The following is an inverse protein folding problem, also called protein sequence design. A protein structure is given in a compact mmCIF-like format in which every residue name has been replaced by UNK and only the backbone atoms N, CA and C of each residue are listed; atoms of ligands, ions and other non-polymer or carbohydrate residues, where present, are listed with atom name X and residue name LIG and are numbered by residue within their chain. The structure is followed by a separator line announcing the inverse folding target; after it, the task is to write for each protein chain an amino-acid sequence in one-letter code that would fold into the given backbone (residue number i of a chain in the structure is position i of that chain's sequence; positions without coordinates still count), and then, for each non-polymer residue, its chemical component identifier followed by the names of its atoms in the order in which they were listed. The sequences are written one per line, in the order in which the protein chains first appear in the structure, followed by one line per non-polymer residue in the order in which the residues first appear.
data_IF_536847065453
#
_entry.id   IF_536847065453
#
_cell.length_a   1.000
_cell.length_b   1.000
_cell.length_c   1.000
_cell.angle_alpha   90.00
_cell.angle_beta   90.00
_cell.angle_gamma   90.00
#
_symmetry.space_group_name_H-M   'P 1'
#
loop_
_entity.id
_entity.type
_entity.pdbx_description
1 polymer ?
#
# COMPACT_ATOMS: atom_id res chain seq x y z
N UNK A 1 -12.59 12.55 27.86
CA UNK A 1 -12.71 12.06 26.78
C UNK A 1 -13.92 12.79 25.82
N UNK A 2 -13.40 13.10 24.62
CA UNK A 2 -14.23 13.50 23.78
C UNK A 2 -14.68 12.73 23.26
N UNK A 3 -15.87 12.49 22.84
CA UNK A 3 -16.88 11.81 21.43
C UNK A 3 -16.05 12.44 19.94
N UNK A 4 -15.10 11.17 19.45
CA UNK A 4 -15.01 11.28 18.42
C UNK A 4 -15.89 11.15 17.51
N UNK A 5 -16.52 12.35 16.40
CA UNK A 5 -17.61 12.24 16.14
C UNK A 5 -17.23 11.29 14.69
N UNK A 6 -16.78 10.10 14.80
CA UNK A 6 -16.23 9.45 13.47
C UNK A 6 -17.31 8.66 12.82
N UNK A 7 -18.38 8.52 12.99
CA UNK A 7 -20.01 8.18 12.27
C UNK A 7 -21.07 9.70 12.63
N UNK A 8 -21.25 9.57 11.41
CA UNK A 8 -22.29 10.91 11.12
C UNK A 8 -23.86 9.95 10.69
N UNK A 9 -24.79 9.99 11.42
CA UNK A 9 -25.83 9.18 10.50
C UNK A 9 -27.15 10.73 10.04
N UNK A 10 -27.16 10.22 9.10
CA UNK A 10 -28.68 11.10 7.65
C UNK A 10 -29.11 10.58 7.40
N UNK A 11 -30.96 10.65 8.12
CA UNK A 11 -31.88 9.99 7.07
C UNK A 11 -31.23 8.42 7.00
N UNK A 12 -31.23 7.86 7.81
CA UNK A 12 -31.21 6.04 7.68
C UNK A 12 -29.74 5.76 7.10
N UNK A 13 -28.97 6.43 6.66
CA UNK A 13 -27.86 6.25 6.83
C UNK A 13 -26.66 6.45 6.93
N UNK A 14 -25.52 5.81 7.40
CA UNK A 14 -24.07 6.20 8.14
C UNK A 14 -23.35 6.64 7.36
N UNK A 15 -22.46 7.52 7.34
CA UNK A 15 -21.10 8.17 6.60
C UNK A 15 -20.10 8.66 8.05
N UNK A 16 -18.78 8.46 7.04
CA UNK A 16 -17.62 8.56 7.98
C UNK A 16 -17.83 10.22 8.51
N UNK A 17 -17.86 10.70 9.64
CA UNK A 17 -17.38 11.88 10.09
C UNK A 17 -16.19 12.85 9.40
N UNK A 18 -16.62 13.90 9.38
CA UNK A 18 -15.75 14.46 8.90
C UNK A 18 -14.13 14.84 9.65
N UNK A 19 -14.30 14.82 11.21
CA UNK A 19 -13.27 14.22 12.11
C UNK A 19 -12.46 13.05 11.67
N UNK A 20 -13.15 11.91 11.51
CA UNK A 20 -12.46 10.65 11.10
C UNK A 20 -11.86 11.16 9.52
N UNK A 21 -12.17 11.52 8.69
CA UNK A 21 -12.03 12.22 7.38
C UNK A 21 -10.37 12.76 7.55
N UNK A 22 -10.85 13.90 8.22
CA UNK A 22 -9.77 14.55 8.69
C UNK A 22 -8.18 13.80 9.15
N UNK A 23 -8.77 13.03 10.33
CA UNK A 23 -7.99 12.45 11.19
C UNK A 23 -6.97 11.16 10.09
N UNK A 24 -7.84 10.45 8.96
CA UNK A 24 -7.40 9.76 7.50
C UNK A 24 -6.56 10.31 7.01
N UNK A 25 -6.72 11.53 6.48
CA UNK A 25 -5.16 12.39 5.95
C UNK A 25 -4.46 12.68 6.37
N UNK A 26 -4.12 12.97 7.98
CA UNK A 26 -3.33 13.17 8.43
C UNK A 26 -2.30 12.12 9.03
N UNK A 27 -3.24 10.57 8.94
CA UNK A 27 -2.98 9.89 9.18
C UNK A 27 -1.22 9.34 8.99
N UNK A 28 -0.53 8.43 9.72
CA UNK A 28 0.57 7.91 8.90
C UNK A 28 0.86 7.03 7.99
N UNK A 29 1.54 6.72 6.98
CA UNK A 29 3.00 7.13 6.36
C UNK A 29 2.46 8.70 6.62
N UNK A 30 3.57 9.54 6.79
CA UNK A 30 4.02 11.00 6.47
C UNK A 30 3.00 11.18 5.53
N UNK A 31 2.28 12.22 5.18
CA UNK A 31 1.65 12.73 3.79
C UNK A 31 2.07 13.29 2.75
N UNK A 32 3.28 13.36 2.81
CA UNK A 32 4.19 13.25 1.77
C UNK A 32 4.53 11.88 0.92
N UNK A 33 4.87 10.69 1.86
CA UNK A 33 5.15 9.34 1.03
C UNK A 33 3.79 8.98 0.47
N UNK A 34 2.57 9.40 0.50
CA UNK A 34 1.41 9.32 -0.49
C UNK A 34 1.46 9.70 -1.36
N UNK A 35 1.96 10.89 -1.25
CA UNK A 35 2.08 11.68 -2.70
C UNK A 35 2.89 11.38 -3.31
N UNK A 36 4.39 10.95 -3.29
CA UNK A 36 5.60 10.28 -3.95
C UNK A 36 5.07 8.91 -4.30
N UNK A 37 4.65 8.59 -3.72
CA UNK A 37 4.60 7.14 -3.99
C UNK A 37 3.05 6.92 -4.77
N UNK A 38 2.00 7.61 -4.75
CA UNK A 38 1.26 7.43 -6.27
C UNK A 38 1.87 8.05 -7.34
N UNK A 39 2.73 8.72 -7.55
CA UNK A 39 3.38 8.76 -8.90
C UNK A 39 4.47 7.56 -9.07
N UNK A 40 5.07 7.26 -8.20
CA UNK A 40 6.03 6.04 -8.45
C UNK A 40 4.97 4.40 -8.89
N UNK A 41 3.91 4.63 -7.67
CA UNK A 41 3.08 3.66 -8.24
C UNK A 41 2.46 3.20 -10.03
N UNK A 42 2.08 4.57 -10.24
CA UNK A 42 1.47 4.60 -11.52
C UNK A 42 2.47 3.97 -12.51
N UNK A 43 3.60 4.79 -12.06
CA UNK A 43 4.69 4.20 -13.06
C UNK A 43 5.59 2.89 -13.01
N UNK A 44 5.27 2.42 -11.78
CA UNK A 44 5.37 0.95 -11.55
C UNK A 44 4.39 0.16 -12.11
N UNK A 45 3.20 0.58 -12.31
CA UNK A 45 1.65 -0.47 -12.92
C UNK A 45 2.18 -0.17 -14.06
N UNK A 46 2.40 1.09 -14.71
CA UNK A 46 3.04 0.96 -16.19
C UNK A 46 3.92 0.43 -17.22
N UNK A 47 5.04 0.30 -16.61
CA UNK A 47 6.13 -0.23 -16.70
C UNK A 47 5.98 -1.60 -16.75
N UNK A 48 5.00 -2.16 -15.63
CA UNK A 48 4.83 -3.79 -15.39
C UNK A 48 3.84 -4.52 -16.00
N UNK A 49 2.80 -3.43 -16.28
CA UNK A 49 1.40 -3.96 -16.58
C UNK A 49 0.73 -4.76 -15.10
N UNK A 50 1.41 -4.53 -14.17
CA UNK A 50 0.59 -5.33 -12.76
C UNK A 50 0.34 -4.44 -11.77
N UNK A 51 -0.29 -4.81 -10.87
CA UNK A 51 -1.50 -3.54 -9.74
C UNK A 51 -0.26 -3.26 -9.07
N UNK A 52 -0.02 -2.15 -8.20
CA UNK A 52 1.36 -1.75 -7.63
C UNK A 52 0.69 -1.16 -6.33
N UNK A 53 0.85 -1.32 -5.24
CA UNK A 53 0.91 -1.05 -4.22
C UNK A 53 1.72 -0.19 -2.80
N UNK A 54 1.27 0.40 -2.43
CA UNK A 54 2.05 1.03 -1.43
C UNK A 54 1.62 0.06 0.03
N UNK A 55 2.18 -0.30 0.76
CA UNK A 55 1.64 -1.48 1.98
C UNK A 55 2.82 -0.80 3.23
N UNK A 56 1.46 -0.48 3.99
CA UNK A 56 2.52 -0.50 5.26
C UNK A 56 1.96 -1.39 6.53
N UNK A 57 3.15 -1.56 8.10
CA UNK A 57 2.99 -1.80 9.14
C UNK A 57 1.66 -1.53 9.54
N UNK A 58 0.56 -2.14 10.07
CA UNK A 58 -0.24 -1.41 10.81
C UNK A 58 -1.03 -2.86 11.48
N UNK A 59 -0.73 -2.85 13.04
CA UNK A 59 -1.32 -3.49 13.96
C UNK A 59 -1.47 -4.76 13.67
N UNK A 60 -0.03 -5.37 13.87
CA UNK A 60 0.19 -6.34 13.57
C UNK A 60 -0.05 -7.51 11.75
N UNK A 61 -1.11 -6.16 11.37
CA UNK A 61 -1.03 -6.63 9.68
C UNK A 61 -0.07 -5.75 8.61
N UNK A 62 -0.71 -5.83 7.25
CA UNK A 62 -0.26 -4.58 6.57
C UNK A 62 -1.36 -4.12 6.05
N UNK A 63 -1.59 -2.53 5.91
CA UNK A 63 -2.59 -2.06 5.53
C UNK A 63 -2.22 -1.38 4.10
N UNK A 64 -3.02 -1.65 2.89
CA UNK A 64 -2.99 -1.08 1.70
C UNK A 64 -2.75 0.97 1.99
N UNK A 65 -1.83 1.48 1.86
CA UNK A 65 -1.78 2.77 2.10
C UNK A 65 -2.18 3.57 0.53
N UNK A 66 -1.83 3.13 -0.57
CA UNK A 66 -1.58 3.62 -1.33
C UNK A 66 -2.04 2.57 -2.62
N UNK A 67 -2.76 2.59 -3.91
CA UNK A 67 -2.42 1.48 -4.78
C UNK A 67 -2.72 2.44 -6.37
N UNK A 68 -2.11 1.51 -7.44
CA UNK A 68 -2.16 1.87 -8.82
C UNK A 68 -2.12 0.22 -9.28
N UNK A 69 -4.21 0.16 -9.47
CA UNK A 69 -4.69 -1.16 -9.86
C UNK A 69 -4.61 -1.34 -11.27
N UNK A 70 -4.41 -2.12 -11.66
CA UNK A 70 -4.29 -2.59 -14.08
C UNK A 70 -5.57 -3.57 -13.73
N UNK A 71 -6.15 -3.77 -12.75
CA UNK A 71 -7.09 -5.37 -12.83
C UNK A 71 -8.44 -4.71 -11.77
N UNK A 72 -9.45 -5.21 -12.18
CA UNK A 72 -10.42 -4.75 -11.31
C UNK A 72 -10.75 -6.03 -10.14
N UNK A 73 -10.29 -7.25 -10.48
CA UNK A 73 -10.55 -7.99 -9.11
C UNK A 73 -9.21 -8.03 -8.29
N UNK A 74 -8.05 -7.10 -8.59
CA UNK A 74 -7.29 -6.55 -6.95
C UNK A 74 -7.92 -5.67 -6.44
N UNK A 75 -8.79 -5.00 -6.89
CA UNK A 75 -9.88 -3.54 -6.60
C UNK A 75 -10.22 -4.13 -5.03
N UNK A 76 -10.40 -5.49 -4.62
CA UNK A 76 -11.67 -6.63 -3.96
C UNK A 76 -10.19 -6.16 -2.72
N UNK A 77 -8.62 -6.84 -2.81
CA UNK A 77 -7.85 -6.83 -2.12
C UNK A 77 -6.88 -6.14 -1.79
N UNK A 78 -6.79 -4.98 -2.71
CA UNK A 78 -5.65 -4.28 -2.72
C UNK A 78 -6.24 -2.42 -2.51
N UNK A 79 -7.31 -2.63 -2.51
CA UNK A 79 -7.86 -0.82 -2.30
C UNK A 79 -6.98 -0.19 -1.21
N UNK A 80 -6.87 0.77 -1.38
CA UNK A 80 -6.62 1.94 -0.59
C UNK A 80 -7.60 1.52 0.81
N UNK A 81 -6.82 1.79 2.27
CA UNK A 81 -7.98 0.90 3.13
C UNK A 81 -8.16 -0.04 3.92
N UNK A 82 -8.09 -1.30 2.88
CA UNK A 82 -7.99 -2.61 2.99
C UNK A 82 -6.52 -2.84 3.92
N UNK A 83 -6.58 -4.15 4.87
CA UNK A 83 -6.01 -4.62 6.02
C UNK A 83 -5.68 -6.05 5.03
N UNK A 84 -4.15 -6.62 4.87
CA UNK A 84 -4.02 -8.29 4.67
C UNK A 84 -3.61 -8.72 5.78
N UNK A 85 -3.20 -10.03 5.99
CA UNK A 85 -2.16 -10.61 6.42
C UNK A 85 -0.81 -10.85 6.49
N UNK A 86 0.07 -10.20 7.36
CA UNK A 86 1.21 -10.64 6.83
C UNK A 86 2.26 -11.48 7.54
N UNK A 87 2.93 -11.71 7.43
CA UNK A 87 4.38 -12.63 7.70
C UNK A 87 5.64 -12.00 7.74
N UNK A 88 6.35 -11.91 9.11
CA UNK A 88 7.22 -10.86 8.86
C UNK A 88 6.94 -9.53 8.77
N UNK A 89 6.09 -8.64 8.75
CA UNK A 89 6.39 -7.44 7.56
C UNK A 89 5.79 -7.72 6.17
N UNK A 90 5.37 -8.78 5.50
CA UNK A 90 5.63 -8.60 4.36
C UNK A 90 4.43 -9.53 4.02
N UNK A 91 3.49 -9.71 2.90
CA UNK A 91 2.09 -10.24 2.59
C UNK A 91 2.12 -11.74 2.77
N UNK A 92 0.98 -12.18 3.36
CA UNK A 92 1.30 -13.59 4.03
C UNK A 92 1.33 -14.66 2.82
N UNK A 93 2.55 -15.78 3.04
CA UNK A 93 2.22 -16.15 1.25
C UNK A 93 0.78 -17.32 1.13
N UNK A 94 0.39 -17.61 2.45
CA UNK A 94 -0.50 -18.49 2.71
C UNK A 94 -1.86 -17.57 2.03
N UNK A 95 -2.47 -16.28 2.65
CA UNK A 95 -3.18 -15.81 1.77
C UNK A 95 -2.89 -15.75 0.19
N UNK A 96 -1.44 -14.91 -0.04
CA UNK A 96 -1.16 -15.00 -1.67
C UNK A 96 -1.06 -16.36 -2.24
N UNK A 97 -1.03 -17.72 -1.58
CA UNK A 97 -1.26 -18.70 -2.36
C UNK A 97 -3.54 -18.80 -2.61
N UNK A 98 -3.99 -18.76 -1.44
CA UNK A 98 -5.75 -18.32 -1.81
C UNK A 98 -6.18 -17.49 -2.57
N UNK A 99 -5.14 -16.51 -2.78
CA UNK A 99 -5.85 -15.36 -3.62
C UNK A 99 -5.16 -15.85 -5.34
N UNK A 100 -4.59 -16.48 -5.42
CA UNK A 100 -3.37 -16.77 -6.49
C UNK A 100 -2.86 -15.95 -7.08
N UNK A 101 -2.06 -15.05 -5.66
CA UNK A 101 -1.59 -13.96 -6.57
C UNK A 101 0.01 -14.07 -5.96
N UNK A 102 0.87 -13.39 -6.70
CA UNK A 102 2.53 -13.06 -6.03
C UNK A 102 2.93 -11.69 -5.65
N UNK A 103 3.01 -11.32 -4.63
CA UNK A 103 3.43 -9.81 -4.36
C UNK A 103 4.88 -9.66 -4.35
N UNK A 104 5.77 -9.36 -5.34
CA UNK A 104 6.84 -8.75 -5.38
C UNK A 104 6.94 -7.82 -4.90
N UNK A 105 7.94 -7.75 -3.53
CA UNK A 105 8.22 -6.58 -2.50
C UNK A 105 9.29 -6.08 -2.09
N UNK A 106 9.59 -4.99 -2.15
CA UNK A 106 10.81 -3.96 -1.70
C UNK A 106 10.74 -3.37 -0.43
N UNK A 107 11.17 -3.26 0.38
CA UNK A 107 11.47 -1.78 1.88
C UNK A 107 11.48 -0.92 1.30
N UNK A 108 10.54 -0.10 1.81
CA UNK A 108 11.00 1.40 1.49
C UNK A 108 11.80 1.68 2.40
N UNK A 109 13.04 2.44 2.45
CA UNK A 109 14.07 2.58 4.20
C UNK A 109 13.84 4.05 3.65
N UNK A 110 14.63 5.12 4.81
CA UNK A 110 14.71 6.35 4.51
C UNK A 110 16.23 6.44 4.99
N UNK A 111 17.08 7.34 5.05
CA UNK A 111 18.40 7.14 4.90
C UNK A 111 18.63 7.08 5.94
N UNK A 112 18.00 7.17 7.30
CA UNK A 112 18.46 7.04 8.32
C UNK A 112 18.68 5.37 8.79
N UNK A 113 18.14 4.13 7.63
CA UNK A 113 18.10 3.17 7.90
C UNK A 113 16.73 2.05 8.40
N UNK A 114 16.29 3.52 8.76
CA UNK A 114 14.24 2.91 9.36
C UNK A 114 13.50 2.54 8.14
N UNK A 115 12.82 1.72 8.28
CA UNK A 115 11.55 1.25 7.01
C UNK A 115 10.47 1.54 7.34
N UNK A 116 9.86 2.36 6.53
CA UNK A 116 8.20 3.08 6.79
C UNK A 116 7.34 2.89 5.33
N UNK A 117 7.58 1.62 4.98
CA UNK A 117 6.81 0.64 4.38
C UNK A 117 7.26 -0.40 3.54
N UNK A 118 6.73 -0.95 2.73
CA UNK A 118 7.25 -1.34 1.06
C UNK A 118 6.03 -0.86 0.01
N UNK A 119 6.56 -1.06 -1.72
CA UNK A 119 6.40 -1.03 -2.64
C UNK A 119 5.74 -2.66 -2.99
N UNK A 120 5.13 -3.19 -3.55
CA UNK A 120 4.72 -4.56 -3.94
C UNK A 120 3.96 -4.19 -5.17
N UNK A 121 4.56 -5.38 -6.19
CA UNK A 121 3.80 -5.47 -7.35
C UNK A 121 3.34 -6.74 -7.45
N UNK A 122 1.86 -6.81 -7.35
CA UNK A 122 1.12 -8.36 -7.50
C UNK A 122 0.86 -8.84 -8.51
N UNK A 123 1.55 -10.11 -8.93
CA UNK A 123 1.59 -10.40 -10.27
C UNK A 123 0.85 -11.69 -10.39
N UNK A 124 -0.34 -12.43 -11.28
CA UNK A 124 -0.86 -13.29 -11.73
C UNK A 124 0.42 -14.62 -12.27
N UNK A 125 0.38 -15.55 -11.38
CA UNK A 125 1.18 -16.54 -12.22
C UNK A 125 1.42 -16.62 -13.72
N UNK A 126 2.02 -16.82 -14.08
CA UNK A 126 3.30 -17.59 -14.76
C UNK A 126 4.10 -16.08 -14.86
N UNK A 127 4.31 -15.21 -14.08
CA UNK A 127 5.43 -13.72 -14.63
C UNK A 127 6.51 -13.92 -14.19
N UNK A 128 7.69 -13.94 -14.92
CA UNK A 128 8.78 -13.98 -14.49
C UNK A 128 9.33 -13.25 -13.37
N UNK A 129 9.73 -13.76 -11.80
CA UNK A 129 9.83 -12.96 -10.72
C UNK A 129 11.07 -11.74 -10.44
N UNK A 130 12.12 -11.99 -11.10
CA UNK A 130 13.72 -11.97 -11.05
C UNK A 130 13.81 -10.17 -11.62
N UNK A 131 13.58 -10.10 -13.16
CA UNK A 131 13.45 -8.64 -13.50
C UNK A 131 12.59 -7.14 -12.87
N UNK A 132 11.55 -8.25 -12.45
CA UNK A 132 10.03 -7.53 -11.16
C UNK A 132 10.56 -7.02 -9.40
N UNK A 133 11.36 -8.14 -9.14
CA UNK A 133 12.08 -7.40 -8.36
C UNK A 133 12.92 -6.74 -8.69
N UNK A 134 14.15 -6.28 -9.25
CA UNK A 134 14.83 -5.48 -9.18
C UNK A 134 13.99 -4.24 -9.74
N UNK A 135 13.09 -3.96 -10.71
CA UNK A 135 11.98 -2.87 -11.03
C UNK A 135 11.41 -2.63 -9.48
N UNK A 136 10.85 -3.63 -8.69
CA UNK A 136 10.50 -2.69 -7.66
C UNK A 136 11.34 -2.12 -6.44
N UNK A 137 12.19 -2.87 -6.44
CA UNK A 137 13.88 -2.63 -5.11
C UNK A 137 14.51 -1.12 -5.78
N UNK A 138 14.21 -1.05 -7.40
CA UNK A 138 14.68 0.46 -7.89
C UNK A 138 13.48 1.63 -7.23
N UNK A 139 12.16 1.18 -7.59
CA UNK A 139 11.22 2.09 -7.04
C UNK A 139 11.06 2.40 -5.86
N UNK A 140 11.63 1.22 -4.84
CA UNK A 140 11.75 1.60 -3.16
C UNK A 140 12.75 2.27 -2.62
N UNK A 141 13.89 2.17 -3.50
CA UNK A 141 14.71 3.20 -3.25
C UNK A 141 14.64 4.85 -3.72
N UNK A 142 14.35 4.75 -5.16
CA UNK A 142 13.93 6.16 -5.68
C UNK A 142 13.33 6.64 -4.67
N UNK A 143 12.01 5.96 -4.29
CA UNK A 143 10.75 7.06 -3.17
C UNK A 143 11.83 6.74 -1.75
N UNK A 144 12.32 5.89 -1.26
CA UNK A 144 13.39 6.56 -0.14
C UNK A 144 13.97 7.43 -0.11
N UNK A 145 14.97 7.66 -1.13
CA UNK A 145 15.76 8.70 -1.43
C UNK A 145 14.58 10.23 -1.55
N UNK A 146 13.45 10.21 -2.21
CA UNK A 146 12.90 11.59 -2.28
C UNK A 146 12.10 12.22 -1.11
N UNK A 147 12.15 11.13 0.01
CA UNK A 147 11.54 11.78 1.18
C UNK A 147 12.56 12.19 2.02
N UNK A 148 13.86 12.16 1.98
CA UNK A 148 15.36 12.98 2.31
C UNK A 148 15.21 14.20 2.04
N UNK A 149 15.14 14.92 0.67
CA UNK A 149 14.76 16.06 0.54
C UNK A 149 13.61 16.23 1.34
#
# INVERSE_FOLDING_TARGET
MTALEVVQRSENRYRVGAQAFRLGQSWQPYPRLLELARGELRRLAAATRASSVLAVPCDGRILIAAASLTRAEDGVLLRPGSTVPQRTGRFCPRWQAEHELVAVEASVRLPTGRTVGSIATVLTLPQSSVTMSDTVARAARTLGAALAD
#
